data_IF_890710737369
#
_entry.id   IF_890710737369
#
_cell.length_a   1.000
_cell.length_b   1.000
_cell.length_c   1.000
_cell.angle_alpha   90.00
_cell.angle_beta   90.00
_cell.angle_gamma   90.00
#
_symmetry.space_group_name_H-M   'P 1'
#
loop_
_entity.id
_entity.type
_entity.pdbx_description
1 polymer ?
#
# COMPACT_ATOMS: atom_id res chain seq x y z
N UNK A 1 15.09 20.43 14.50
CA UNK A 1 15.10 19.45 13.40
C UNK A 1 13.43 18.40 13.53
N UNK A 2 12.77 18.42 12.40
CA UNK A 2 11.90 17.50 11.77
C UNK A 2 12.26 15.77 12.46
N UNK A 3 11.17 15.25 13.40
CA UNK A 3 11.63 14.36 13.54
C UNK A 3 10.50 12.84 12.69
N UNK A 4 11.03 12.19 11.58
CA UNK A 4 9.76 11.06 11.43
C UNK A 4 9.50 9.99 11.69
N UNK A 5 8.53 9.42 12.66
CA UNK A 5 8.17 8.52 12.68
C UNK A 5 7.57 7.81 12.53
N UNK A 6 6.88 6.51 13.09
CA UNK A 6 6.19 5.71 12.29
C UNK A 6 4.79 4.88 13.66
N UNK A 7 3.50 4.69 13.01
CA UNK A 7 2.66 4.31 14.23
C UNK A 7 1.87 3.33 13.40
N UNK A 8 1.43 2.06 14.12
CA UNK A 8 0.20 1.18 13.36
C UNK A 8 -0.89 2.08 13.39
N UNK A 9 -1.54 1.50 12.76
CA UNK A 9 -3.16 2.38 12.60
C UNK A 9 -3.82 1.12 13.66
N UNK A 10 -4.93 2.41 14.13
CA UNK A 10 -6.28 1.34 15.08
C UNK A 10 -7.53 1.74 14.28
N UNK A 11 -8.36 1.11 15.53
CA UNK A 11 -10.07 1.12 14.46
C UNK A 11 -10.48 2.83 14.45
N UNK A 12 -10.05 3.51 15.47
CA UNK A 12 -10.40 4.88 15.23
C UNK A 12 -9.68 5.77 13.94
N UNK A 13 -9.16 4.86 13.63
CA UNK A 13 -8.32 5.80 12.20
C UNK A 13 -8.77 5.27 10.89
N UNK A 14 -10.09 4.78 11.06
CA UNK A 14 -11.07 4.30 9.37
C UNK A 14 -10.76 5.72 8.80
N UNK A 15 -11.15 6.24 9.33
CA UNK A 15 -11.76 8.17 8.43
C UNK A 15 -10.13 8.80 7.70
N UNK A 16 -9.52 8.39 8.41
CA UNK A 16 -8.06 9.04 7.98
C UNK A 16 -7.51 8.20 6.66
N UNK A 17 -7.64 7.03 7.36
CA UNK A 17 -7.17 5.90 6.31
C UNK A 17 -8.01 5.89 4.75
N UNK A 18 -9.29 6.37 5.04
CA UNK A 18 -10.16 6.35 3.83
C UNK A 18 -9.55 7.92 2.90
N UNK A 19 -9.40 8.59 4.22
CA UNK A 19 -8.44 10.36 3.33
C UNK A 19 -7.74 9.96 2.14
N UNK A 20 -6.99 9.16 2.88
CA UNK A 20 -5.63 9.12 2.10
C UNK A 20 -5.72 8.50 1.09
N UNK A 21 -6.62 7.16 0.77
CA UNK A 21 -6.97 6.18 -0.10
C UNK A 21 -7.39 7.21 -1.28
N UNK A 22 -8.52 8.04 -0.64
CA UNK A 22 -8.67 8.53 -1.79
C UNK A 22 -7.74 9.95 -2.14
N UNK A 23 -6.76 10.33 -1.62
CA UNK A 23 -5.99 11.32 -1.74
C UNK A 23 -4.81 10.64 -2.88
N UNK A 24 -4.25 9.11 -2.64
CA UNK A 24 -3.79 8.58 -3.18
C UNK A 24 -4.19 8.74 -5.07
N UNK A 25 -5.85 7.71 -5.09
CA UNK A 25 -6.37 7.67 -6.47
C UNK A 25 -6.46 8.99 -6.97
N UNK A 26 -6.83 10.23 -6.45
CA UNK A 26 -7.00 11.56 -7.25
C UNK A 26 -5.22 12.03 -7.87
N UNK A 27 -4.42 11.52 -7.05
CA UNK A 27 -2.59 11.49 -7.53
C UNK A 27 -2.55 10.86 -9.07
N UNK A 28 -3.36 9.40 -8.87
CA UNK A 28 -3.39 8.17 -9.81
C UNK A 28 -4.32 8.51 -10.86
N UNK A 29 -5.26 10.27 -10.77
CA UNK A 29 -6.33 10.19 -11.78
C UNK A 29 -7.26 9.06 -11.46
N UNK A 30 -7.74 8.64 -10.44
CA UNK A 30 -8.71 7.38 -10.70
C UNK A 30 -9.94 7.24 -9.77
N UNK A 31 -9.76 8.52 -8.66
CA UNK A 31 -10.64 8.80 -7.88
C UNK A 31 -11.97 8.45 -7.88
N UNK A 32 -12.74 8.90 -9.11
CA UNK A 32 -14.45 8.43 -9.54
C UNK A 32 -14.30 6.59 -9.59
N UNK A 33 -12.76 5.77 -9.23
CA UNK A 33 -12.85 4.24 -8.79
C UNK A 33 -13.26 4.02 -7.37
N UNK A 34 -12.98 5.48 -6.53
CA UNK A 34 -12.73 4.48 -5.35
C UNK A 34 -14.37 4.54 -4.43
N UNK A 35 -14.96 3.69 -4.12
CA UNK A 35 -16.81 2.81 -3.88
C UNK A 35 -16.36 2.80 -2.24
N UNK A 36 -14.89 2.44 -1.69
CA UNK A 36 -14.38 1.76 -0.37
C UNK A 36 -15.54 3.13 0.75
N UNK A 37 -15.90 2.50 1.86
CA UNK A 37 -16.40 3.38 2.96
C UNK A 37 -15.74 2.74 3.85
N UNK A 38 -15.81 3.66 5.45
CA UNK A 38 -15.35 3.20 6.50
C UNK A 38 -15.97 2.00 6.75
N UNK A 39 -16.82 1.28 6.38
CA UNK A 39 -17.38 0.04 7.10
C UNK A 39 -16.38 -0.97 6.51
N UNK A 40 -15.82 -0.60 5.18
CA UNK A 40 -15.14 -2.07 4.22
C UNK A 40 -13.75 -1.64 5.12
N UNK A 41 -13.27 -0.73 5.43
CA UNK A 41 -12.32 -0.74 6.27
C UNK A 41 -12.12 -1.23 7.75
N UNK A 42 -12.99 -0.47 8.45
CA UNK A 42 -13.68 -1.54 9.54
C UNK A 42 -13.12 -2.56 9.05
N UNK A 43 -14.25 -3.61 8.67
CA UNK A 43 -14.51 -5.07 8.26
C UNK A 43 -13.29 -5.51 8.16
N UNK A 44 -12.71 -5.07 6.94
CA UNK A 44 -11.25 -6.18 6.48
C UNK A 44 -10.17 -5.69 6.71
N UNK A 45 -9.91 -4.48 7.50
CA UNK A 45 -8.34 -4.41 8.28
C UNK A 45 -8.40 -4.87 9.52
N UNK A 46 -9.72 -4.06 10.30
CA UNK A 46 -9.76 -4.56 11.51
C UNK A 46 -10.66 -5.38 12.56
N UNK A 47 -11.72 -5.89 11.84
CA UNK A 47 -12.42 -7.05 12.18
C UNK A 47 -11.33 -8.72 11.20
N UNK A 48 -10.99 -8.47 9.88
CA UNK A 48 -10.63 -9.70 9.26
C UNK A 48 -9.34 -9.88 9.42
N UNK A 49 -8.83 -8.64 9.72
CA UNK A 49 -7.37 -8.49 9.42
C UNK A 49 -6.68 -9.05 7.96
N UNK A 50 -7.10 -8.64 6.89
CA UNK A 50 -6.86 -8.83 5.66
C UNK A 50 -5.47 -7.75 5.20
N UNK A 51 -5.77 -6.78 5.75
CA UNK A 51 -4.55 -5.71 5.51
C UNK A 51 -3.99 -4.92 6.85
N UNK A 52 -2.61 -4.19 7.07
CA UNK A 52 -2.50 -3.54 7.96
C UNK A 52 -1.99 -2.16 7.55
N UNK A 53 -1.95 -1.19 8.35
CA UNK A 53 -1.90 -0.34 7.77
C UNK A 53 -0.59 0.66 8.96
N UNK A 54 0.42 1.28 8.18
CA UNK A 54 1.37 2.39 8.89
C UNK A 54 0.94 3.68 8.67
N UNK A 55 1.14 4.84 9.60
CA UNK A 55 1.25 6.06 9.05
C UNK A 55 2.61 6.41 9.23
N UNK A 56 2.67 7.17 8.58
CA UNK A 56 4.37 7.80 8.54
C UNK A 56 3.88 9.29 9.41
N UNK A 57 4.91 9.95 10.69
CA UNK A 57 4.30 11.28 11.13
C UNK A 57 5.58 12.00 11.36
N UNK A 58 5.34 13.31 11.19
CA UNK A 58 6.19 14.17 11.12
C UNK A 58 6.34 15.60 12.70
N UNK A 59 6.96 14.98 13.58
CA UNK A 59 6.31 15.85 14.57
C UNK A 59 5.58 15.76 15.17
N UNK A 60 4.49 14.59 15.71
CA UNK A 60 3.99 14.06 15.84
C UNK A 60 2.29 13.91 14.79
N UNK A 61 2.33 14.62 13.75
CA UNK A 61 1.56 15.20 12.71
C UNK A 61 1.46 14.04 11.61
N UNK A 62 0.27 13.27 11.40
CA UNK A 62 0.13 12.18 10.56
C UNK A 62 0.40 13.03 8.75
N UNK A 63 0.92 12.29 8.08
CA UNK A 63 1.84 13.30 7.21
C UNK A 63 1.54 12.18 5.29
N UNK A 64 1.28 11.25 6.39
CA UNK A 64 1.26 9.45 5.02
C UNK A 64 1.00 8.27 6.06
N UNK A 65 0.70 7.17 4.76
CA UNK A 65 0.39 5.70 5.16
C UNK A 65 0.86 5.03 3.95
N UNK A 66 1.16 4.10 4.66
CA UNK A 66 1.07 2.87 3.65
C UNK A 66 0.36 1.56 4.71
N UNK A 67 -0.49 0.95 3.08
CA UNK A 67 -1.30 0.04 3.55
C UNK A 67 -0.93 -1.60 2.84
N UNK A 68 -0.84 -2.43 3.47
CA UNK A 68 0.33 -3.57 2.78
C UNK A 68 -0.92 -5.00 3.15
N UNK A 69 -0.45 -5.76 2.58
CA UNK A 69 -1.20 -7.42 2.80
C UNK A 69 -0.35 -8.23 2.34
N UNK A 70 -0.46 -9.88 3.40
CA UNK A 70 0.57 -10.75 3.11
C UNK A 70 -0.02 -11.79 1.73
N UNK A 71 0.61 -11.75 0.82
CA UNK A 71 0.39 -12.41 0.09
C UNK A 71 1.30 -13.93 0.04
N UNK A 72 1.42 -15.11 -1.01
CA UNK A 72 2.03 -16.57 -0.60
C UNK A 72 2.48 -16.75 -2.11
N UNK A 73 4.09 -16.63 -2.34
CA UNK A 73 4.84 -17.13 -2.80
C UNK A 73 4.87 -18.94 -3.15
N UNK A 74 4.35 -19.53 -3.80
CA UNK A 74 4.76 -20.87 -4.09
C UNK A 74 6.04 -21.18 -4.69
N UNK A 75 6.45 -20.58 -5.23
CA UNK A 75 7.94 -20.79 -5.66
C UNK A 75 9.12 -20.67 -4.08
N UNK A 76 9.02 -19.88 -3.48
CA UNK A 76 9.49 -19.79 -2.50
C UNK A 76 8.88 -20.42 -1.10
N UNK A 77 8.18 -20.80 -1.59
CA UNK A 77 7.59 -21.55 0.52
C UNK A 77 7.01 -20.52 1.36
N UNK A 78 6.98 -19.16 1.11
CA UNK A 78 7.02 -18.45 2.25
C UNK A 78 5.66 -16.81 1.33
N UNK A 79 5.58 -16.35 2.63
CA UNK A 79 4.83 -14.86 2.00
C UNK A 79 5.47 -13.84 1.73
N UNK A 80 4.63 -13.31 1.27
CA UNK A 80 5.26 -11.58 0.87
C UNK A 80 4.26 -10.40 1.54
N UNK A 81 5.45 -9.52 1.76
CA UNK A 81 4.54 -8.21 2.11
C UNK A 81 4.29 -7.50 0.97
N UNK A 82 2.67 -7.42 0.29
CA UNK A 82 2.41 -6.63 -0.71
C UNK A 82 2.24 -5.40 -0.32
N UNK A 83 2.88 -4.46 -0.71
CA UNK A 83 2.39 -2.90 -0.86
C UNK A 83 1.62 -2.33 -1.19
N UNK A 84 0.10 -2.16 -1.07
CA UNK A 84 -0.54 -1.36 -1.95
C UNK A 84 -0.65 -0.14 -2.27
N UNK A 85 -0.95 0.49 -1.09
CA UNK A 85 -0.78 1.99 -0.89
C UNK A 85 0.26 2.50 -0.25
N UNK A 86 0.84 3.50 -1.11
CA UNK A 86 1.91 4.58 -0.15
C UNK A 86 2.08 5.60 -0.61
N UNK A 87 1.34 6.70 0.37
CA UNK A 87 1.31 7.95 0.17
C UNK A 87 1.76 9.22 1.13
N UNK A 88 2.51 9.86 0.62
CA UNK A 88 3.07 11.35 1.18
C UNK A 88 2.55 12.18 1.06
N UNK A 89 2.03 13.04 2.25
CA UNK A 89 1.20 14.68 1.55
C UNK A 89 2.24 15.36 1.09
N UNK A 90 1.78 16.11 -0.50
CA UNK A 90 2.90 16.80 -1.31
C UNK A 90 3.76 17.84 -0.56
N UNK A 91 3.31 18.56 0.51
CA UNK A 91 3.95 19.10 1.05
C UNK A 91 5.21 18.84 1.76
N UNK A 92 5.24 17.13 2.06
CA UNK A 92 6.50 16.79 2.78
C UNK A 92 7.26 15.68 1.50
N UNK A 93 6.56 16.11 0.69
CA UNK A 93 7.57 15.40 -0.75
C UNK A 93 8.86 15.88 -0.56
N UNK A 94 10.00 14.66 -0.83
CA UNK A 94 11.28 15.58 -1.32
C UNK A 94 12.13 15.72 -0.36
N UNK A 95 11.82 14.86 1.01
CA UNK A 95 12.25 14.84 1.91
C UNK A 95 13.31 13.27 2.39
N UNK A 96 13.02 12.39 1.18
CA UNK A 96 12.96 11.48 1.37
C UNK A 96 11.74 10.20 2.33
N UNK A 97 10.93 11.05 2.95
CA UNK A 97 9.55 10.06 3.52
C UNK A 97 9.69 8.88 3.24
N UNK A 98 9.09 9.58 1.71
CA UNK A 98 8.82 7.93 1.17
C UNK A 98 9.61 6.95 0.75
N UNK A 99 10.87 7.01 0.98
CA UNK A 99 12.33 5.93 0.90
C UNK A 99 12.10 5.25 2.50
N UNK A 100 12.28 6.11 3.07
CA UNK A 100 12.10 6.13 4.64
C UNK A 100 11.09 4.78 4.96
N UNK A 101 9.83 5.26 4.52
CA UNK A 101 8.49 4.55 4.96
C UNK A 101 8.46 3.32 4.11
N UNK A 102 9.49 2.80 2.89
CA UNK A 102 9.85 1.46 1.63
C UNK A 102 11.41 1.10 2.79
N UNK A 103 11.80 1.83 3.76
CA UNK A 103 12.64 1.08 4.21
C UNK A 103 11.95 0.59 5.61
N UNK A 104 11.13 0.97 6.46
CA UNK A 104 10.56 0.48 7.50
C UNK A 104 9.56 -0.97 7.10
N UNK A 105 9.01 -1.03 5.82
CA UNK A 105 8.53 -2.18 5.37
C UNK A 105 9.56 -3.34 5.02
N UNK A 106 10.36 -2.63 4.33
CA UNK A 106 11.37 -3.97 3.77
C UNK A 106 11.94 -4.69 5.08
N UNK A 107 12.04 -2.99 6.08
CA UNK A 107 12.40 -4.20 7.86
C UNK A 107 11.42 -5.02 8.36
N UNK A 108 10.43 -4.89 7.85
CA UNK A 108 8.90 -5.54 8.74
C UNK A 108 9.03 -6.94 8.16
N UNK A 109 9.77 -6.77 6.34
CA UNK A 109 9.99 -8.19 5.86
C UNK A 109 10.72 -8.95 6.70
N UNK A 110 12.10 -8.50 6.72
CA UNK A 110 13.25 -9.20 7.34
C UNK A 110 12.86 -9.39 8.64
N UNK A 111 12.44 -8.58 9.60
CA UNK A 111 11.95 -9.04 11.07
C UNK A 111 11.53 -10.64 11.27
N UNK A 112 10.07 -10.07 10.19
CA UNK A 112 9.14 -11.22 10.28
C UNK A 112 9.37 -12.53 9.56
N UNK A 113 10.48 -12.53 8.76
CA UNK A 113 10.95 -13.93 8.00
C UNK A 113 10.41 -13.75 6.80
N UNK A 114 9.95 -13.31 6.35
CA UNK A 114 8.70 -13.01 4.88
C UNK A 114 10.10 -13.09 3.93
N UNK A 115 9.08 -13.89 2.63
CA UNK A 115 10.06 -14.24 1.54
C UNK A 115 11.09 -13.00 0.30
N UNK A 116 9.54 -11.96 0.68
CA UNK A 116 9.91 -10.76 -0.34
C UNK A 116 9.04 -9.55 -0.34
N UNK A 117 9.66 -8.76 -0.97
CA UNK A 117 8.73 -7.35 -0.78
C UNK A 117 8.15 -7.16 -2.32
N UNK A 118 7.18 -6.85 -2.64
CA UNK A 118 6.15 -6.43 -3.29
C UNK A 118 5.56 -5.70 -3.96
N UNK A 119 5.36 -5.20 -4.87
CA UNK A 119 4.08 -3.85 -4.88
C UNK A 119 4.49 -3.70 -6.79
N UNK A 120 3.10 -3.04 -6.98
CA UNK A 120 3.10 -2.50 -8.47
C UNK A 120 2.86 -0.78 -8.60
N UNK A 121 3.31 -0.45 -9.81
CA UNK A 121 3.17 0.98 -9.89
C UNK A 121 2.42 1.33 -11.26
N UNK A 122 1.46 2.00 -11.76
CA UNK A 122 0.90 2.51 -12.88
C UNK A 122 2.20 2.44 -13.81
N UNK A 123 1.83 2.03 -14.90
CA UNK A 123 2.89 2.00 -16.16
C UNK A 123 3.49 3.47 -16.86
N UNK A 124 2.70 4.39 -16.56
CA UNK A 124 3.28 5.46 -16.72
C UNK A 124 4.05 6.92 -16.00
N UNK A 125 4.07 6.06 -14.88
CA UNK A 125 4.58 6.59 -13.60
C UNK A 125 6.15 6.47 -13.68
N UNK A 126 6.78 6.74 -14.67
CA UNK A 126 8.70 7.04 -15.17
C UNK A 126 8.80 7.30 -13.58
N UNK A 127 9.06 8.62 -13.21
CA UNK A 127 9.93 8.82 -12.35
C UNK A 127 9.75 7.78 -10.99
N UNK A 128 8.67 6.87 -10.41
CA UNK A 128 8.48 6.42 -9.75
C UNK A 128 9.26 5.03 -9.93
N UNK A 129 9.04 4.39 -10.96
CA UNK A 129 9.80 3.26 -11.82
C UNK A 129 11.13 3.50 -11.33
N UNK A 130 11.78 4.67 -11.70
CA UNK A 130 13.67 4.78 -12.04
C UNK A 130 13.59 4.77 -10.23
N UNK A 131 13.04 5.18 -9.64
CA UNK A 131 13.17 5.11 -8.12
C UNK A 131 13.29 3.87 -7.58
N UNK A 132 12.43 3.12 -7.99
CA UNK A 132 12.39 2.23 -7.71
C UNK A 132 13.46 0.62 -8.19
N UNK A 133 13.97 1.16 -9.34
CA UNK A 133 14.49 0.25 -9.97
C UNK A 133 16.09 0.56 -9.07
N UNK A 134 16.26 2.05 -9.35
CA UNK A 134 17.51 2.78 -7.75
C UNK A 134 17.69 1.98 -6.47
N UNK A 135 16.79 1.42 -5.76
CA UNK A 135 16.51 0.53 -5.08
C UNK A 135 17.24 -0.47 -4.75
N UNK A 136 17.05 -1.12 -6.44
CA UNK A 136 17.33 -2.86 -6.22
C UNK A 136 16.30 -3.63 -6.51
N UNK A 137 15.02 -3.24 -6.64
CA UNK A 137 14.06 -3.43 -7.03
C UNK A 137 14.23 -4.48 -8.55
N UNK A 138 13.38 -4.97 -8.96
CA UNK A 138 13.42 -5.86 -10.45
C UNK A 138 11.88 -5.59 -10.82
N UNK A 139 11.34 -5.22 -12.44
CA UNK A 139 9.93 -5.24 -12.78
C UNK A 139 10.10 -6.34 -13.28
N UNK A 140 9.34 -7.01 -12.49
CA UNK A 140 8.68 -7.96 -13.24
C UNK A 140 7.49 -7.89 -14.49
N UNK A 141 7.44 -9.21 -15.73
CA UNK A 141 6.74 -9.62 -16.60
C UNK A 141 5.44 -9.69 -16.08
N UNK A 142 4.53 -9.34 -15.70
CA UNK A 142 3.49 -9.71 -14.98
C UNK A 142 2.33 -9.20 -15.66
N UNK A 143 1.07 -9.99 -15.69
CA UNK A 143 -0.20 -8.98 -16.32
C UNK A 143 -0.90 -9.45 -15.41
N UNK A 144 -1.99 -8.37 -14.54
CA UNK A 144 -2.82 -8.66 -14.06
C UNK A 144 -3.67 -9.09 -14.41
N UNK A 145 -5.02 -9.61 -14.44
CA UNK A 145 -6.28 -9.70 -14.96
C UNK A 145 -7.27 -9.34 -13.91
N UNK A 146 -8.40 -8.38 -13.72
CA UNK A 146 -9.50 -8.06 -12.92
C UNK A 146 -10.80 -8.84 -13.99
N UNK A 147 -11.43 -9.58 -13.21
CA UNK A 147 -13.25 -10.52 -12.92
C UNK A 147 -13.91 -9.56 -11.70
N UNK A 148 -14.98 -9.13 -12.60
CA UNK A 148 -16.01 -8.55 -11.72
C UNK A 148 -17.16 -8.49 -11.68
N UNK A 149 -18.24 -7.72 -10.86
CA UNK A 149 -19.61 -7.83 -11.08
C UNK A 149 -20.24 -8.79 -12.22
N UNK A 150 -20.69 -8.66 -13.37
CA UNK A 150 -21.28 -9.97 -13.93
C UNK A 150 -20.82 -10.54 -14.67
N UNK A 151 -19.54 -10.88 -15.24
CA UNK A 151 -18.61 -11.61 -15.75
C UNK A 151 -18.46 -12.48 -14.64
N UNK A 152 -18.03 -12.25 -13.61
CA UNK A 152 -17.40 -12.77 -12.23
C UNK A 152 -18.93 -14.00 -11.82
N UNK A 153 -19.95 -13.06 -11.75
CA UNK A 153 -21.10 -13.36 -11.33
C UNK A 153 -21.90 -14.81 -12.65
N UNK A 154 -21.54 -14.33 -13.94
CA UNK A 154 -21.73 -15.51 -14.65
C UNK A 154 -20.80 -16.78 -15.15
N UNK A 155 -19.30 -16.30 -14.67
CA UNK A 155 -18.16 -17.51 -14.45
C UNK A 155 -18.84 -18.61 -13.23
N UNK A 156 -19.29 -17.63 -12.98
CA UNK A 156 -19.34 -18.61 -11.18
C UNK A 156 -20.62 -19.95 -11.22
N UNK A 157 -21.67 -19.01 -12.04
CA UNK A 157 -22.76 -20.17 -12.15
C UNK A 157 -22.38 -20.95 -13.73
N UNK A 158 -21.73 -21.02 -13.88
CA UNK A 158 -21.86 -21.79 -15.69
C UNK A 158 -21.96 -23.34 -15.22
#
# INVERSE_FOLDING_TARGET
>A
MSQLTFRNADENDVGLILEFIRKLADYEKRLDEVVATEDDIRKWVFEKHQAEVIFALEDDKVIGFALFFLSFSTYLGNVNLHLEDLFIEPEYRGNGYGKAMLKKLAKIVVDRGYGRFEWTCLSWNKPSIDFYLSLGAKQKDWNVFHLTGRELEKLANE
#
